data_IF_500677435080
#
_entry.id   IF_500677435080
#
_cell.length_a   1.000
_cell.length_b   1.000
_cell.length_c   1.000
_cell.angle_alpha   90.00
_cell.angle_beta   90.00
_cell.angle_gamma   90.00
#
_symmetry.space_group_name_H-M   'P 1'
#
loop_
_entity.id
_entity.type
_entity.pdbx_description
1 polymer ?
#
# COMPACT_ATOMS: atom_id res chain seq x y z
N UNK A 1 -1.68 -2.85 18.52
CA UNK A 1 -1.36 -1.13 17.66
C UNK A 1 -2.53 -1.09 16.73
N UNK A 2 -2.17 -1.95 15.67
CA UNK A 2 -2.96 -1.97 13.96
C UNK A 2 -4.62 -1.55 14.27
N UNK A 3 -4.96 -2.21 15.27
CA UNK A 3 -6.34 -1.93 16.12
C UNK A 3 -6.55 -0.90 16.23
N UNK A 4 -5.73 -0.20 16.96
CA UNK A 4 -5.93 1.13 17.06
C UNK A 4 -6.00 2.02 16.47
N UNK A 5 -4.92 1.74 15.47
CA UNK A 5 -4.68 2.83 14.02
C UNK A 5 -5.86 2.93 13.18
N UNK A 6 -6.69 1.58 12.84
CA UNK A 6 -7.38 1.12 12.43
C UNK A 6 -9.14 1.79 12.69
N UNK A 7 -9.09 1.90 13.93
CA UNK A 7 -10.03 2.48 14.70
C UNK A 7 -10.21 3.84 14.60
N UNK A 8 -9.06 4.49 14.88
CA UNK A 8 -8.70 5.68 14.81
C UNK A 8 -9.40 6.62 13.56
N UNK A 9 -8.31 5.57 12.51
CA UNK A 9 -9.14 6.05 10.75
C UNK A 9 -10.94 6.08 10.69
N UNK A 10 -10.90 5.11 11.08
CA UNK A 10 -12.74 5.03 11.19
C UNK A 10 -13.30 5.88 11.60
N UNK A 11 -12.80 6.20 12.71
CA UNK A 11 -13.14 7.68 13.11
C UNK A 11 -13.59 9.13 12.48
N UNK A 12 -12.06 9.61 11.67
CA UNK A 12 -12.17 10.48 11.03
C UNK A 12 -13.14 9.65 9.43
N UNK A 13 -12.86 8.91 8.88
CA UNK A 13 -13.80 8.57 8.04
C UNK A 13 -15.21 8.68 8.05
N UNK A 14 -16.03 8.08 9.59
CA UNK A 14 -16.93 8.35 9.87
C UNK A 14 -17.34 10.01 9.85
N UNK A 15 -16.38 10.93 10.08
CA UNK A 15 -16.63 12.26 9.97
C UNK A 15 -16.94 13.23 8.44
N UNK A 16 -16.66 12.18 7.55
CA UNK A 16 -16.61 12.10 5.83
C UNK A 16 -14.93 12.95 6.03
N UNK A 17 -14.14 12.70 6.47
CA UNK A 17 -12.78 13.31 6.43
C UNK A 17 -11.71 12.42 5.70
N UNK A 18 -10.65 12.60 4.93
CA UNK A 18 -9.62 12.04 4.53
C UNK A 18 -8.35 11.70 5.22
N UNK A 19 -7.67 11.66 5.77
CA UNK A 19 -6.37 11.62 6.40
C UNK A 19 -5.44 12.39 5.32
N UNK A 20 -5.13 12.06 4.44
CA UNK A 20 -4.53 12.20 3.17
C UNK A 20 -2.76 12.21 3.48
N UNK A 21 -2.51 11.99 4.75
CA UNK A 21 -1.22 12.10 4.89
C UNK A 21 -0.82 11.03 5.93
N UNK A 22 -1.26 9.79 5.41
CA UNK A 22 -1.34 8.70 7.26
C UNK A 22 0.34 8.03 6.92
N UNK A 23 0.88 7.93 7.50
CA UNK A 23 2.22 7.31 7.59
C UNK A 23 2.63 7.21 9.10
N UNK A 24 3.48 6.18 9.57
CA UNK A 24 4.27 5.96 10.64
C UNK A 24 4.44 7.08 11.67
N UNK A 25 5.52 8.47 11.07
CA UNK A 25 5.30 9.07 11.47
C UNK A 25 4.50 9.99 11.72
N UNK A 26 2.80 9.56 11.75
CA UNK A 26 2.00 10.72 11.92
C UNK A 26 0.96 9.63 12.86
N UNK A 27 1.75 8.52 13.64
CA UNK A 27 1.32 7.76 14.64
C UNK A 27 1.96 7.78 16.15
N UNK A 28 1.08 8.53 16.80
CA UNK A 28 1.74 9.21 18.04
C UNK A 28 1.50 7.84 19.28
N UNK A 29 2.16 6.93 19.58
CA UNK A 29 2.20 6.04 20.68
C UNK A 29 2.79 6.79 22.25
N UNK A 30 1.57 7.31 22.83
CA UNK A 30 1.59 7.21 24.36
C UNK A 30 2.09 6.13 25.52
N UNK A 31 1.44 5.39 25.46
CA UNK A 31 1.98 4.20 25.92
C UNK A 31 0.94 2.66 25.48
N UNK A 32 1.29 1.36 25.66
CA UNK A 32 1.10 -0.11 25.19
C UNK A 32 -0.54 0.02 24.40
N UNK A 33 -1.26 0.76 25.49
CA UNK A 33 -2.98 0.53 25.05
C UNK A 33 -3.08 1.97 24.35
N UNK A 34 -2.58 3.17 24.26
CA UNK A 34 -3.09 4.13 23.62
C UNK A 34 -2.11 4.71 22.14
N UNK A 35 -2.33 4.56 21.30
CA UNK A 35 -2.30 5.13 19.83
C UNK A 35 -3.33 6.12 18.93
N UNK A 36 -2.52 7.31 18.80
CA UNK A 36 -3.06 8.18 18.13
C UNK A 36 -2.76 8.31 16.73
N UNK A 37 -3.83 8.82 15.71
CA UNK A 37 -3.40 9.52 14.57
C UNK A 37 -3.34 10.88 14.79
N UNK A 38 -2.08 11.73 14.28
CA UNK A 38 -1.98 12.89 14.53
C UNK A 38 -2.14 13.89 13.21
N UNK A 39 -1.69 14.87 13.19
CA UNK A 39 -1.28 16.14 11.65
C UNK A 39 -2.13 15.51 10.58
N UNK A 40 -3.70 15.76 11.27
CA UNK A 40 -5.11 16.30 10.36
C UNK A 40 -4.57 17.95 9.90
N UNK A 41 -3.65 18.52 9.28
CA UNK A 41 -3.76 19.26 9.06
C UNK A 41 -3.61 19.24 7.90
N UNK A 42 -3.76 18.12 6.76
CA UNK A 42 -3.89 17.71 5.28
C UNK A 42 -5.75 17.06 5.25
N UNK A 43 -6.07 17.25 6.70
CA UNK A 43 -7.57 16.59 6.61
C UNK A 43 -8.63 17.53 5.61
N UNK A 44 -8.88 17.06 4.57
CA UNK A 44 -10.06 17.95 3.43
C UNK A 44 -11.16 18.04 3.50
N UNK A 45 -11.55 18.63 3.83
CA UNK A 45 -12.71 18.79 2.68
C UNK A 45 -12.00 20.15 1.77
N UNK A 46 -11.54 19.45 0.58
CA UNK A 46 -10.90 19.64 -1.07
C UNK A 46 -10.27 20.96 -1.37
N UNK A 47 -9.23 20.63 -1.89
CA UNK A 47 -8.41 21.98 -2.55
C UNK A 47 -7.81 23.29 -2.27
N UNK A 48 -7.74 23.32 -1.60
CA UNK A 48 -7.40 25.23 -1.43
C UNK A 48 -5.75 26.05 -1.97
N UNK A 49 -4.68 24.70 -1.36
CA UNK A 49 -3.11 25.19 -1.15
C UNK A 49 -2.43 24.78 -2.16
N UNK A 50 -2.07 23.82 -3.05
CA UNK A 50 -1.49 23.07 -3.77
C UNK A 50 -1.77 23.29 -5.22
N UNK A 51 -0.29 23.61 -5.89
CA UNK A 51 -0.42 24.24 -7.40
C UNK A 51 -0.96 22.82 -7.88
N UNK A 52 -1.54 23.10 -8.99
CA UNK A 52 -2.34 21.80 -9.92
C UNK A 52 -0.99 21.16 -10.30
N UNK A 53 -1.38 19.45 -9.91
CA UNK A 53 -0.51 18.50 -10.44
C UNK A 53 0.36 18.48 -9.45
N UNK A 54 0.52 19.17 -8.40
CA UNK A 54 1.88 19.00 -7.61
C UNK A 54 1.17 17.72 -6.55
N UNK A 55 2.65 17.07 -6.26
CA UNK A 55 2.43 16.13 -5.42
C UNK A 55 3.30 16.32 -3.80
N UNK A 56 2.15 16.25 -2.89
CA UNK A 56 2.79 16.51 -1.53
C UNK A 56 2.81 14.76 -0.52
N UNK A 57 3.38 14.41 0.00
CA UNK A 57 3.71 13.53 0.58
C UNK A 57 4.82 12.68 1.31
N UNK A 58 5.15 11.55 1.53
CA UNK A 58 5.82 10.28 1.78
C UNK A 58 5.59 9.17 0.50
N UNK A 59 6.21 9.67 -0.56
CA UNK A 59 6.26 8.76 -1.90
C UNK A 59 5.86 7.20 -0.83
N UNK A 60 6.46 6.49 -0.03
CA UNK A 60 6.43 4.95 0.18
C UNK A 60 4.78 4.75 0.57
N UNK A 61 4.73 5.13 1.52
CA UNK A 61 2.62 5.30 1.60
C UNK A 61 1.68 5.90 0.55
N UNK A 62 2.08 6.61 -0.44
CA UNK A 62 0.75 7.13 -1.34
C UNK A 62 0.53 6.16 -2.27
N UNK A 63 -0.60 6.01 -1.64
CA UNK A 63 -1.40 5.00 -3.23
C UNK A 63 -1.03 5.73 -4.77
N UNK A 64 -1.04 4.82 -6.00
CA UNK A 64 -0.58 5.17 -6.85
C UNK A 64 -1.68 5.71 -7.43
N UNK A 65 -2.85 6.10 -7.40
CA UNK A 65 -4.11 7.26 -8.11
C UNK A 65 -3.33 8.63 -7.53
N UNK A 66 -3.05 8.70 -6.39
CA UNK A 66 -2.46 10.08 -5.21
C UNK A 66 -1.54 10.43 -6.31
N UNK A 67 -0.46 9.91 -6.65
CA UNK A 67 0.74 9.60 -7.48
C UNK A 67 0.42 10.26 -8.58
N UNK A 68 -0.48 9.49 -9.43
CA UNK A 68 -0.98 9.87 -10.38
C UNK A 68 -2.02 11.25 -11.30
N UNK A 69 -2.05 11.89 -9.15
CA UNK A 69 -3.04 13.52 -9.40
C UNK A 69 -4.48 13.28 -9.19
N UNK A 70 -4.86 11.46 -9.40
CA UNK A 70 -6.54 11.27 -8.96
C UNK A 70 -6.56 11.98 -6.99
N UNK A 71 -8.05 12.48 -7.35
CA UNK A 71 -8.16 12.91 -5.35
C UNK A 71 -7.79 12.40 -4.50
N UNK A 72 -7.67 12.42 -3.37
CA UNK A 72 -7.78 11.36 -2.28
C UNK A 72 -8.77 11.02 -1.99
N UNK A 73 -8.95 9.91 -1.69
CA UNK A 73 -10.29 9.03 -1.07
C UNK A 73 -10.26 8.69 0.22
N UNK A 74 -11.00 7.90 0.95
CA UNK A 74 -10.62 7.22 2.17
C UNK A 74 -9.65 5.71 1.83
N UNK A 75 -9.80 5.05 0.82
CA UNK A 75 -9.32 4.12 -0.16
C UNK A 75 -7.86 4.17 -0.45
N UNK A 76 -7.48 5.76 -0.43
CA UNK A 76 -6.13 5.99 -0.33
C UNK A 76 -5.43 6.32 1.06
N UNK A 77 -5.99 6.42 2.04
CA UNK A 77 -5.60 6.09 3.42
C UNK A 77 -5.38 4.48 3.76
N UNK A 78 -6.10 3.71 3.33
CA UNK A 78 -6.25 2.40 3.44
C UNK A 78 -4.90 1.87 2.67
N UNK A 79 -4.41 2.31 1.78
CA UNK A 79 -3.34 2.27 1.22
C UNK A 79 -2.42 2.46 2.32
N UNK A 80 -2.46 3.34 2.82
CA UNK A 80 -1.40 4.09 3.68
C UNK A 80 -0.95 3.15 4.51
N UNK A 81 -2.42 2.89 5.43
CA UNK A 81 -2.41 1.47 6.38
C UNK A 81 -1.51 0.41 6.01
N UNK A 82 -1.61 0.15 4.88
CA UNK A 82 -1.35 -1.16 4.24
C UNK A 82 0.19 -1.56 4.30
N UNK A 83 1.20 0.09 4.16
CA UNK A 83 2.62 0.08 4.45
C UNK A 83 3.10 0.09 5.47
N UNK A 84 2.04 0.74 6.51
CA UNK A 84 2.12 0.41 7.55
C UNK A 84 2.10 -0.68 8.52
N UNK A 85 1.10 -1.78 7.51
CA UNK A 85 1.25 -2.91 8.02
C UNK A 85 2.00 -3.58 7.67
N UNK A 86 2.97 -3.44 6.70
CA UNK A 86 3.98 -4.01 5.94
C UNK A 86 5.32 -3.69 7.15
N UNK A 87 5.08 -2.15 7.32
CA UNK A 87 6.43 -2.05 8.23
C UNK A 87 6.51 -2.98 9.56
N UNK A 88 4.98 -3.17 10.21
CA UNK A 88 5.19 -4.06 11.55
C UNK A 88 5.34 -5.56 11.19
N UNK A 89 5.61 -6.00 9.74
CA UNK A 89 6.14 -7.66 9.81
C UNK A 89 7.53 -7.29 9.56
N UNK A 90 7.91 -6.20 8.65
CA UNK A 90 9.82 -5.71 8.36
C UNK A 90 10.44 -5.39 8.84
N UNK A 91 9.76 -4.93 10.46
CA UNK A 91 10.36 -3.93 11.40
C UNK A 91 11.51 -2.37 10.58
N UNK A 92 11.23 -2.41 9.55
CA UNK A 92 12.37 -0.99 8.78
C UNK A 92 10.25 -0.16 7.94
N UNK A 93 11.14 0.56 7.63
CA UNK A 93 9.88 1.67 6.71
C UNK A 93 9.72 1.05 5.23
N UNK A 94 9.14 1.09 4.65
CA UNK A 94 8.89 1.01 3.10
C UNK A 94 9.93 1.20 2.05
N UNK A 95 10.44 0.85 1.27
CA UNK A 95 11.15 1.15 0.10
C UNK A 95 12.37 1.13 0.57
N UNK A 96 13.03 1.03 1.84
CA UNK A 96 14.28 1.52 2.65
C UNK A 96 15.76 1.46 1.76
N UNK A 97 15.18 0.68 0.91
CA UNK A 97 16.63 0.41 0.36
C UNK A 97 17.32 0.98 -1.27
N UNK A 98 16.21 2.40 -1.46
CA UNK A 98 16.39 2.98 -2.77
C UNK A 98 15.74 4.62 -2.27
N UNK A 99 16.09 5.16 -3.71
CA UNK A 99 16.06 6.66 -3.41
C UNK A 99 13.95 6.73 -3.70
N UNK A 100 13.54 8.14 -2.83
CA UNK A 100 12.32 8.20 -2.93
C UNK A 100 11.80 9.10 -4.07
N UNK A 101 12.35 8.67 -5.36
CA UNK A 101 12.30 9.73 -6.22
C UNK A 101 11.18 9.54 -7.12
N UNK A 102 11.17 10.42 -8.22
CA UNK A 102 10.11 9.94 -9.49
C UNK A 102 10.13 8.43 -9.75
N UNK A 103 11.71 7.71 -9.81
CA UNK A 103 11.81 6.08 -10.23
C UNK A 103 10.82 5.22 -9.25
N UNK A 104 10.65 6.01 -8.15
CA UNK A 104 10.20 4.53 -6.75
C UNK A 104 8.58 5.10 -6.76
N UNK A 105 8.17 6.08 -7.40
CA UNK A 105 6.83 6.70 -8.33
C UNK A 105 5.98 6.32 -9.19
N UNK A 106 7.43 5.76 -10.14
CA UNK A 106 6.62 5.27 -11.26
C UNK A 106 6.47 3.75 -10.64
N UNK A 107 7.43 2.69 -10.44
CA UNK A 107 7.16 2.16 -9.97
C UNK A 107 6.06 1.54 -9.36
N UNK A 108 5.92 2.40 -8.16
CA UNK A 108 4.70 2.01 -6.91
C UNK A 108 3.47 2.09 -8.06
N UNK A 109 3.28 2.91 -9.37
CA UNK A 109 2.17 2.80 -10.20
C UNK A 109 2.22 2.05 -11.05
N UNK A 110 3.50 1.23 -11.25
CA UNK A 110 3.42 -0.10 -12.19
C UNK A 110 2.94 -1.52 -11.33
N UNK A 111 2.82 -1.00 -10.32
CA UNK A 111 2.25 -2.02 -9.07
C UNK A 111 3.31 -2.79 -8.34
N UNK A 112 4.61 -2.02 -8.08
CA UNK A 112 6.10 -2.48 -7.24
C UNK A 112 4.64 -2.08 -5.74
N UNK A 113 5.21 -3.51 -5.06
CA UNK A 113 5.03 -3.39 -3.59
C UNK A 113 6.54 -3.62 -2.75
N UNK A 114 6.61 -3.36 -1.36
CA UNK A 114 7.50 -4.00 -0.69
C UNK A 114 7.27 -5.50 -0.59
N UNK A 115 8.58 -6.56 -0.62
CA UNK A 115 8.49 -7.72 -0.64
C UNK A 115 7.93 -7.99 0.81
N UNK A 116 7.41 -9.11 0.68
CA UNK A 116 6.74 -9.73 1.81
C UNK A 116 7.34 -10.75 2.27
N UNK A 117 7.35 -10.54 3.83
CA UNK A 117 8.47 -10.94 4.78
C UNK A 117 8.04 -12.50 4.89
N UNK A 118 9.10 -13.49 4.71
CA UNK A 118 8.98 -14.39 4.76
C UNK A 118 8.37 -15.36 6.77
N UNK A 119 7.85 -15.97 6.75
CA UNK A 119 6.41 -16.14 8.11
C UNK A 119 5.84 -15.21 8.69
N UNK A 120 5.36 -14.27 7.91
CA UNK A 120 4.70 -13.54 7.93
C UNK A 120 3.16 -14.56 8.14
N UNK A 121 2.07 -14.01 8.96
CA UNK A 121 1.03 -14.93 8.85
C UNK A 121 0.43 -14.79 7.09
N UNK A 122 -0.52 -15.86 6.70
CA UNK A 122 -0.58 -15.64 5.64
C UNK A 122 -2.51 -14.88 5.46
N UNK A 123 -3.13 -15.09 6.64
CA UNK A 123 -4.37 -13.91 6.69
C UNK A 123 -3.88 -12.43 6.91
N UNK A 124 -3.11 -12.13 7.50
CA UNK A 124 -2.03 -10.85 7.49
C UNK A 124 -1.69 -10.66 5.88
N UNK A 125 -1.15 -11.54 5.57
CA UNK A 125 -0.80 -10.99 3.90
C UNK A 125 -1.60 -10.90 3.05
N UNK A 126 -2.87 -11.57 3.18
CA UNK A 126 -3.72 -10.83 2.21
C UNK A 126 -4.66 -10.18 3.02
N UNK A 127 -4.82 -9.73 3.73
CA UNK A 127 -5.63 -8.31 4.46
C UNK A 127 -4.69 -7.34 3.80
N UNK A 128 -3.35 -7.42 3.94
CA UNK A 128 -2.29 -6.48 3.45
C UNK A 128 -2.37 -5.91 2.05
N UNK A 129 -2.63 -7.24 1.29
CA UNK A 129 -2.70 -6.91 0.16
C UNK A 129 -3.82 -6.80 -0.44
N UNK A 130 -4.84 -6.86 0.14
CA UNK A 130 -6.29 -6.04 -0.04
C UNK A 130 -6.26 -4.78 0.26
N UNK A 131 -5.67 -4.34 1.37
CA UNK A 131 -5.38 -2.94 1.62
C UNK A 131 -4.45 -2.70 0.44
N UNK A 132 -3.61 -2.86 -0.36
CA UNK A 132 -2.92 -2.27 -1.10
C UNK A 132 -3.10 -2.46 -2.84
N UNK A 133 -4.17 -2.94 -2.90
CA UNK A 133 -4.61 -3.20 -4.30
C UNK A 133 -4.25 -1.76 -5.40
N UNK A 134 -4.14 -2.34 -6.59
CA UNK A 134 -3.75 -0.93 -7.51
C UNK A 134 -5.38 -0.69 -7.79
N UNK A 135 -6.28 -1.23 -7.69
CA UNK A 135 -7.60 -0.75 -7.97
C UNK A 135 -7.68 -0.19 -6.74
N UNK A 136 -8.40 1.06 -5.69
CA UNK A 136 -9.17 1.28 -4.92
C UNK A 136 -9.82 0.78 -4.93
N UNK A 137 -10.77 0.40 -5.91
CA UNK A 137 -12.72 0.05 -5.53
C UNK A 137 -12.60 -1.08 -4.82
N UNK A 138 -11.60 -2.14 -4.72
CA UNK A 138 -11.22 -3.55 -4.55
C UNK A 138 -10.83 -3.93 -3.03
N UNK A 139 -10.04 -1.97 -2.38
CA UNK A 139 -9.49 -1.98 -1.16
C UNK A 139 -10.85 -1.91 -0.54
N UNK A 140 -10.24 -2.60 0.79
CA UNK A 140 -11.64 -2.98 1.92
C UNK A 140 -11.86 -1.57 2.75
N UNK A 141 -13.43 -0.98 2.87
CA UNK A 141 -13.46 -0.14 4.39
C UNK A 141 -12.51 0.15 5.46
N UNK A 142 -12.21 1.16 6.00
CA UNK A 142 -11.64 1.02 7.71
C UNK A 142 -12.94 0.62 8.34
N UNK A 143 -14.07 0.06 7.97
CA UNK A 143 -14.67 -0.93 9.13
C UNK A 143 -14.25 -2.02 9.03
N UNK A 144 -14.06 -2.77 7.35
CA UNK A 144 -13.98 -3.95 6.82
C UNK A 144 -12.69 -4.29 7.70
N UNK A 145 -11.69 -3.55 7.62
CA UNK A 145 -10.14 -3.73 8.41
C UNK A 145 -10.56 -4.15 9.75
N UNK A 146 -11.04 -3.48 10.31
CA UNK A 146 -11.18 -3.01 11.67
C UNK A 146 -11.87 -3.78 12.42
N UNK A 147 -13.20 -5.08 11.75
CA UNK A 147 -13.47 -5.79 11.92
C UNK A 147 -12.85 -7.28 11.49
N UNK A 148 -11.95 -7.71 10.41
CA UNK A 148 -11.49 -8.40 10.76
C UNK A 148 -9.85 -8.44 11.45
N UNK A 149 -9.15 -7.31 11.96
CA UNK A 149 -8.43 -7.39 13.04
C UNK A 149 -8.97 -7.52 14.50
N UNK A 150 -10.55 -7.28 14.46
CA UNK A 150 -10.86 -7.18 15.84
C UNK A 150 -11.25 -8.43 15.52
N UNK A 151 -11.65 -9.46 15.23
CA UNK A 151 -11.82 -10.87 15.10
C UNK A 151 -10.19 -11.89 15.45
N UNK A 152 -9.06 -11.23 15.20
CA UNK A 152 -8.28 -11.53 15.48
C UNK A 152 -7.55 -11.41 16.91
N UNK A 153 -7.94 -10.74 17.44
CA UNK A 153 -7.35 -10.10 18.89
C UNK A 153 -8.36 -10.07 20.07
N UNK A 154 -9.69 -10.20 19.53
CA UNK A 154 -11.28 -10.49 20.46
C UNK A 154 -12.26 -11.75 20.21
N UNK A 155 -12.48 -11.95 21.37
CA UNK A 155 -12.77 -13.13 21.38
C UNK A 155 -14.21 -12.68 22.10
N UNK A 156 -15.17 -12.35 21.65
CA UNK A 156 -16.63 -11.64 21.75
C UNK A 156 -17.10 -12.38 23.16
N UNK A 157 -17.36 -11.90 24.25
CA UNK A 157 -17.84 -12.03 25.85
C UNK A 157 -18.78 -13.42 25.39
N UNK A 158 -19.84 -13.44 24.50
CA UNK A 158 -20.94 -14.07 24.36
C UNK A 158 -20.82 -15.06 22.99
N UNK A 159 -19.45 -15.27 22.73
CA UNK A 159 -18.93 -16.43 21.62
C UNK A 159 -18.49 -17.46 21.87
N UNK A 160 -19.06 -18.44 22.64
CA UNK A 160 -18.39 -19.36 22.84
C UNK A 160 -17.29 -20.07 21.41
N UNK A 161 -15.95 -21.14 21.75
CA UNK A 161 -15.37 -21.32 21.28
C UNK A 161 -16.09 -21.97 20.51
N UNK A 162 -17.01 -22.84 20.39
CA UNK A 162 -17.94 -24.14 19.50
C UNK A 162 -18.37 -22.92 18.52
N UNK A 163 -18.45 -21.90 18.44
CA UNK A 163 -19.39 -21.06 17.18
C UNK A 163 -18.23 -20.71 16.91
N UNK A 164 -16.82 -20.48 16.71
CA UNK A 164 -15.96 -19.45 15.89
C UNK A 164 -16.10 -20.67 14.73
N UNK A 165 -15.86 -20.08 13.81
CA UNK A 165 -15.85 -20.45 12.15
C UNK A 165 -14.52 -20.90 12.25
N UNK A 166 -13.92 -22.20 11.01
CA UNK A 166 -13.27 -22.77 10.79
C UNK A 166 -12.02 -22.10 10.09
N UNK A 167 -12.16 -20.84 9.03
CA UNK A 167 -11.18 -19.93 9.06
C UNK A 167 -10.83 -19.17 10.00
N UNK A 168 -11.47 -18.51 10.96
CA UNK A 168 -11.10 -18.22 11.60
C UNK A 168 -10.16 -18.53 13.40
N UNK A 169 -10.00 -20.02 13.17
CA UNK A 169 -9.39 -20.73 13.66
C UNK A 169 -8.07 -20.89 13.19
N UNK A 170 -8.04 -21.10 11.45
CA UNK A 170 -6.78 -21.08 10.58
C UNK A 170 -6.22 -19.84 10.97
N UNK A 171 -6.64 -18.60 10.84
CA UNK A 171 -6.09 -17.21 10.52
C UNK A 171 -5.61 -17.60 12.38
N UNK A 172 -6.06 -17.47 13.59
CA UNK A 172 -5.55 -18.02 14.72
C UNK A 172 -4.61 -18.65 14.97
N UNK A 173 -4.33 -19.73 14.35
CA UNK A 173 -2.96 -20.51 14.23
C UNK A 173 -1.86 -20.34 13.48
N UNK A 174 -2.07 -19.63 12.29
CA UNK A 174 -1.23 -18.84 11.70
C UNK A 174 -0.28 -18.26 12.82
N UNK A 175 -1.08 -17.11 13.16
CA UNK A 175 0.02 -16.28 14.45
C UNK A 175 0.43 -16.97 15.40
N UNK A 176 -0.28 -18.32 15.31
CA UNK A 176 0.36 -18.75 17.11
C UNK A 176 1.53 -19.66 16.50
N UNK A 177 1.79 -20.20 15.07
CA UNK A 177 2.72 -20.87 14.79
C UNK A 177 3.16 -20.16 14.13
N UNK A 178 3.45 -18.82 14.30
CA UNK A 178 4.41 -18.33 13.47
C UNK A 178 5.67 -18.23 14.16
N UNK A 179 6.92 -18.76 13.41
CA UNK A 179 8.01 -18.63 13.94
C UNK A 179 8.44 -16.84 14.46
N UNK A 180 9.32 -17.11 16.05
CA UNK A 180 9.32 -15.27 16.09
C UNK A 180 11.20 -15.60 15.45
N UNK A 181 10.94 -14.69 14.45
CA UNK A 181 11.97 -14.69 13.07
C UNK A 181 12.92 -13.49 13.54
N UNK A 182 13.89 -12.69 13.74
CA UNK A 182 14.55 -11.76 13.07
C UNK A 182 14.95 -11.35 12.20
N UNK A 183 14.38 -10.70 11.29
CA UNK A 183 14.51 -10.14 9.94
C UNK A 183 16.01 -9.36 9.65
N UNK A 184 16.42 -10.59 8.61
CA UNK A 184 18.36 -9.78 8.42
C UNK A 184 18.16 -8.63 7.26
N UNK A 185 17.18 -8.02 7.73
CA UNK A 185 17.30 -6.53 6.72
C UNK A 185 17.67 -5.49 7.03
N UNK A 186 18.40 -4.73 6.06
CA UNK A 186 19.31 -3.72 6.57
C UNK A 186 18.26 -2.88 7.23
N UNK A 187 19.22 -2.07 8.42
CA UNK A 187 17.93 -0.71 8.97
C UNK A 187 18.51 0.45 8.45
N UNK A 188 19.86 0.19 8.12
CA UNK A 188 20.43 1.54 7.42
C UNK A 188 19.77 1.79 5.88
N UNK A 189 18.96 2.91 5.64
CA UNK A 189 18.30 3.76 4.87
C UNK A 189 19.21 4.60 3.55
N UNK A 190 18.78 4.29 2.47
CA UNK A 190 19.20 4.97 1.11
C UNK A 190 19.50 5.81 1.50
N UNK A 191 20.75 7.23 0.99
CA UNK A 191 20.79 8.27 1.62
C UNK A 191 20.02 9.25 0.73
N UNK A 192 18.94 8.70 -0.16
CA UNK A 192 18.15 9.54 -0.91
C UNK A 192 16.58 9.23 -0.43
N UNK A 193 16.31 7.92 0.30
CA UNK A 193 15.39 7.91 0.98
C UNK A 193 14.52 8.75 2.25
N UNK A 194 13.48 9.16 1.88
CA UNK A 194 12.75 9.66 2.74
C UNK A 194 11.48 10.17 3.51
N UNK A 195 10.95 9.77 4.51
CA UNK A 195 10.23 9.22 5.35
C UNK A 195 9.62 10.81 5.95
N UNK A 196 9.76 11.75 5.23
CA UNK A 196 8.59 13.23 6.28
C UNK A 196 8.00 13.64 4.95
N UNK A 197 6.90 14.28 5.10
CA UNK A 197 5.93 14.76 3.89
C UNK A 197 7.03 16.26 4.00
N UNK A 198 6.69 16.08 1.62
CA UNK A 198 7.56 16.97 1.07
C UNK A 198 6.83 16.98 -0.01
N UNK A 199 6.93 18.15 -0.84
CA UNK A 199 6.61 18.73 -2.21
C UNK A 199 7.73 18.22 -2.88
N UNK A 200 7.30 16.88 -3.74
CA UNK A 200 7.68 16.32 -4.75
C UNK A 200 8.57 17.60 -5.74
N UNK A 201 9.30 17.31 -6.67
CA UNK A 201 10.59 18.27 -7.87
C UNK A 201 9.98 17.88 -8.77
N UNK A 202 8.70 17.07 -8.48
CA UNK A 202 8.00 16.44 -10.27
C UNK A 202 6.51 16.37 -9.95
N UNK A 203 5.75 16.56 -11.31
CA UNK A 203 3.99 16.92 -11.02
C UNK A 203 3.91 15.57 -11.43
N UNK A 204 2.24 15.34 -11.17
CA UNK A 204 1.54 14.20 -11.41
C UNK A 204 1.16 13.88 -13.11
N UNK A 205 2.02 14.90 -13.80
CA UNK A 205 1.79 15.20 -15.26
C UNK A 205 2.84 14.48 -16.18
N UNK A 206 4.06 14.71 -15.88
CA UNK A 206 5.16 13.94 -16.02
C UNK A 206 5.07 13.02 -15.46
N UNK A 207 4.79 12.33 -14.38
CA UNK A 207 5.00 10.43 -14.43
C UNK A 207 3.61 10.32 -15.13
N UNK A 208 2.41 11.08 -15.45
CA UNK A 208 1.84 9.79 -16.10
C UNK A 208 1.93 10.27 -17.55
N UNK A 209 3.04 11.53 -18.22
CA UNK A 209 3.31 10.68 -19.40
C UNK A 209 4.31 10.20 -20.02
N UNK A 210 5.13 9.78 -18.48
CA UNK A 210 6.35 8.78 -18.83
C UNK A 210 5.67 7.49 -18.69
N UNK A 211 4.38 7.16 -18.13
CA UNK A 211 3.95 5.95 -17.72
C UNK A 211 3.30 5.97 -19.48
N UNK A 212 2.78 6.50 -20.20
CA UNK A 212 2.08 7.00 -21.27
C UNK A 212 3.23 6.32 -22.29
N UNK A 213 4.53 7.04 -22.05
CA UNK A 213 5.62 6.47 -22.86
C UNK A 213 5.80 5.53 -23.11
N UNK A 214 6.42 4.64 -21.92
CA UNK A 214 6.04 3.27 -21.74
C UNK A 214 5.41 2.13 -22.43
N UNK A 215 4.28 2.49 -21.59
CA UNK A 215 2.73 1.49 -22.76
C UNK A 215 2.73 1.65 -24.06
N UNK A 216 3.01 2.52 -24.47
CA UNK A 216 3.47 2.94 -26.00
C UNK A 216 4.71 2.29 -26.37
N UNK A 217 5.59 2.38 -26.13
CA UNK A 217 7.19 1.37 -26.75
C UNK A 217 6.48 0.33 -25.99
N UNK A 218 6.19 -0.79 -25.26
CA UNK A 218 5.81 -1.96 -24.82
C UNK A 218 5.03 -2.13 -26.05
N UNK A 219 3.59 -1.40 -26.45
CA UNK A 219 2.70 -1.99 -27.08
C UNK A 219 3.38 -2.58 -28.74
N UNK A 220 4.13 -1.18 -29.19
CA UNK A 220 4.91 -1.51 -30.23
C UNK A 220 5.88 -2.56 -30.22
N UNK A 221 6.88 -2.98 -29.47
CA UNK A 221 7.67 -4.21 -29.16
C UNK A 221 6.60 -5.18 -29.19
N UNK A 222 5.46 -5.61 -28.77
CA UNK A 222 4.70 -6.67 -28.36
C UNK A 222 4.14 -6.42 -30.02
N UNK A 223 4.06 -5.81 -30.56
CA UNK A 223 3.29 -5.75 -32.26
C UNK A 223 4.63 -5.99 -33.48
N UNK A 224 5.75 -5.66 -32.93
CA UNK A 224 7.12 -6.15 -33.69
C UNK A 224 7.28 -7.64 -33.57
N UNK A 225 7.51 -8.20 -32.14
CA UNK A 225 7.60 -10.21 -32.11
C UNK A 225 6.33 -10.39 -32.67
N UNK A 226 5.15 -10.23 -32.49
CA UNK A 226 4.02 -10.82 -33.63
C UNK A 226 3.96 -10.93 -34.52
N UNK A 227 4.36 -9.66 -35.80
CA UNK A 227 4.67 -9.69 -36.58
C UNK A 227 5.98 -10.55 -36.88
N UNK A 228 6.91 -10.96 -36.57
CA UNK A 228 8.30 -11.88 -36.82
C UNK A 228 7.75 -13.23 -36.18
N UNK A 229 6.73 -13.25 -35.80
CA UNK A 229 6.18 -15.05 -35.34
C UNK A 229 5.37 -15.31 -36.87
N UNK A 230 4.68 -14.30 -37.52
CA UNK A 230 4.03 -14.38 -38.37
C UNK A 230 5.09 -14.80 -39.71
N UNK A 231 5.87 -13.74 -40.06
CA UNK A 231 6.57 -14.14 -41.20
C UNK A 231 7.71 -15.26 -40.75
N UNK A 232 7.91 -15.88 -39.70
CA UNK A 232 8.67 -17.09 -39.80
C UNK A 232 7.67 -18.32 -40.14
N UNK A 233 5.98 -18.20 -40.04
CA UNK A 233 5.31 -19.12 -40.54
C UNK A 233 5.51 -19.55 -42.32
N UNK A 234 5.21 -18.19 -42.90
CA UNK A 234 5.12 -17.90 -44.34
C UNK A 234 6.63 -18.47 -44.47
N UNK A 235 7.82 -18.66 -44.31
CA UNK A 235 9.35 -18.95 -44.45
C UNK A 235 8.93 -20.51 -44.93
N UNK A 236 8.45 -21.26 -44.07
CA UNK A 236 8.41 -22.40 -44.49
C UNK A 236 7.43 -23.21 -45.40
N UNK A 237 6.77 -22.73 -45.99
CA UNK A 237 5.87 -23.35 -46.93
C UNK A 237 6.60 -23.70 -48.23
N UNK A 238 7.92 -22.16 -48.71
CA UNK A 238 8.21 -22.60 -50.14
C UNK A 238 9.47 -23.06 -50.54
N UNK A 239 10.10 -24.28 -49.84
CA UNK A 239 11.04 -25.41 -50.29
C UNK A 239 10.60 -26.51 -50.28
N UNK A 240 9.43 -27.07 -51.34
CA UNK A 240 9.43 -28.98 -51.88
C UNK A 240 8.91 -28.86 -53.12
#
# INVERSE_FOLDING_TARGET
>A
MLYEIISGLINIHKQNLIHCDLHDGNILNHNESKIYISDLGLCKPIKSFLKKYSIYGVVPFMAPEILRGKPYTPASDIYSFSMIMWEFTSGIPPFNNRAHGIQLSLDICEGERPEIIENTPQCYVDLMKRCWDENPLKRPSSEIVLNIIKEWIFLPYDRKIEDINEELKCNIMEFINAPIGHNNLTTESHPQACYTGRLLDFTSKKLNEILESKNSQASIKLNEMSLSEDLNEYKIEDLK
#
